data_IF_883288856733
#
_entry.id   IF_883288856733
#
_cell.length_a   1.000
_cell.length_b   1.000
_cell.length_c   1.000
_cell.angle_alpha   90.00
_cell.angle_beta   90.00
_cell.angle_gamma   90.00
#
_symmetry.space_group_name_H-M   'P 1'
#
loop_
_entity.id
_entity.type
_entity.pdbx_description
1 polymer ?
#
# COMPACT_ATOMS: atom_id res chain seq x y z
N UNK A 1 6.33 -5.95 -31.79
CA UNK A 1 6.90 -6.06 -30.68
C UNK A 1 6.65 -5.43 -29.57
N UNK A 2 6.95 -6.16 -28.32
CA UNK A 2 7.13 -6.79 -27.29
C UNK A 2 7.20 -5.22 -26.27
N UNK A 3 5.77 -4.79 -25.31
CA UNK A 3 5.24 -3.57 -24.95
C UNK A 3 6.31 -3.47 -23.95
N UNK A 4 6.47 -4.65 -23.43
CA UNK A 4 7.62 -5.14 -22.01
C UNK A 4 9.07 -4.59 -22.55
N UNK A 5 9.89 -5.23 -23.83
CA UNK A 5 11.32 -4.59 -23.88
C UNK A 5 11.70 -3.12 -24.33
N UNK A 6 10.45 -2.62 -24.42
CA UNK A 6 10.48 -1.20 -25.17
C UNK A 6 10.66 -0.35 -23.57
N UNK A 7 9.96 -1.01 -22.45
CA UNK A 7 9.52 0.08 -21.12
C UNK A 7 11.21 -0.55 -19.94
N UNK A 8 11.58 -2.00 -20.59
CA UNK A 8 12.63 -1.91 -20.07
C UNK A 8 13.91 -1.46 -20.41
N UNK A 9 14.24 -1.07 -21.50
CA UNK A 9 15.43 -0.33 -22.37
C UNK A 9 14.82 1.23 -22.08
N UNK A 10 14.06 1.52 -22.29
CA UNK A 10 14.04 3.05 -21.44
C UNK A 10 14.19 3.15 -20.26
N UNK A 11 13.49 2.27 -19.36
CA UNK A 11 13.91 2.32 -17.54
C UNK A 11 15.38 2.45 -17.79
N UNK A 12 16.09 1.31 -18.52
CA UNK A 12 17.92 1.38 -17.95
C UNK A 12 18.43 2.42 -18.98
N UNK A 13 17.48 3.46 -19.93
CA UNK A 13 18.34 4.66 -20.49
C UNK A 13 18.12 5.95 -19.36
N UNK A 14 17.08 5.86 -19.02
CA UNK A 14 16.88 6.73 -17.88
C UNK A 14 17.74 6.60 -16.01
N UNK A 15 17.95 5.29 -16.21
CA UNK A 15 19.17 5.07 -15.05
C UNK A 15 20.11 5.36 -15.58
N UNK A 16 20.84 4.72 -16.27
CA UNK A 16 22.20 5.44 -16.98
C UNK A 16 22.39 6.92 -17.04
N UNK A 17 21.31 8.05 -17.14
CA UNK A 17 21.22 9.36 -17.11
C UNK A 17 21.14 9.71 -16.08
N UNK A 18 21.11 9.14 -15.39
CA UNK A 18 20.75 9.40 -13.59
C UNK A 18 19.57 10.29 -13.66
N UNK A 19 18.73 9.89 -14.20
CA UNK A 19 17.73 10.65 -13.84
C UNK A 19 16.62 9.93 -13.17
N UNK A 20 16.88 8.64 -12.84
CA UNK A 20 16.00 7.67 -11.70
C UNK A 20 17.19 7.16 -10.92
N UNK A 21 17.12 6.56 -10.17
CA UNK A 21 18.10 6.06 -9.20
C UNK A 21 18.54 4.84 -9.69
N UNK A 22 19.78 4.79 -9.92
CA UNK A 22 20.23 3.48 -10.37
C UNK A 22 19.67 2.00 -9.30
N UNK A 23 19.43 2.46 -7.94
CA UNK A 23 18.93 1.71 -6.84
C UNK A 23 17.69 1.71 -6.79
N UNK A 24 16.48 1.74 -7.68
CA UNK A 24 15.04 1.41 -7.39
C UNK A 24 15.16 0.26 -7.00
N UNK A 25 14.13 0.49 -5.48
CA UNK A 25 13.86 -1.33 -4.75
C UNK A 25 13.01 -1.79 -6.38
N UNK A 26 13.83 -3.16 -6.87
CA UNK A 26 12.58 -4.41 -7.39
C UNK A 26 11.72 -4.27 -6.32
N UNK A 27 10.50 -5.13 -6.88
CA UNK A 27 9.47 -5.34 -6.09
C UNK A 27 9.91 -6.78 -5.77
N UNK A 28 10.85 -7.72 -6.15
CA UNK A 28 11.20 -8.83 -6.10
C UNK A 28 12.15 -8.49 -4.13
N UNK A 29 12.13 -7.47 -4.11
CA UNK A 29 12.80 -7.01 -2.57
C UNK A 29 11.92 -6.57 -1.40
N UNK A 30 10.69 -6.32 -2.30
CA UNK A 30 9.59 -5.86 -1.02
C UNK A 30 9.79 -7.40 0.01
N UNK A 31 9.39 -8.68 -0.06
CA UNK A 31 9.93 -9.61 0.58
C UNK A 31 10.96 -10.26 0.96
N UNK A 32 11.70 -9.45 1.35
CA UNK A 32 13.53 -9.57 1.51
C UNK A 32 13.38 -10.73 2.98
N UNK A 33 12.49 -10.20 4.28
CA UNK A 33 12.56 -10.78 5.70
C UNK A 33 10.76 -10.89 6.02
N UNK A 34 10.09 -10.63 5.35
CA UNK A 34 8.85 -10.66 6.41
C UNK A 34 7.77 -10.51 4.89
N UNK A 35 7.21 -11.14 4.50
CA UNK A 35 6.25 -11.78 3.68
C UNK A 35 5.67 -9.94 3.98
N UNK A 36 4.89 -9.55 2.35
CA UNK A 36 4.06 -7.93 2.99
C UNK A 36 3.00 -8.21 3.39
N UNK A 37 2.15 -9.29 3.23
CA UNK A 37 1.05 -9.83 4.01
C UNK A 37 1.40 -9.74 5.60
N UNK A 38 2.55 -10.06 6.12
CA UNK A 38 2.35 -10.24 7.50
C UNK A 38 3.02 -8.92 7.40
N UNK A 39 3.63 -7.76 6.93
CA UNK A 39 3.82 -6.44 7.66
C UNK A 39 2.13 -6.00 7.26
N UNK A 40 1.41 -6.32 6.74
CA UNK A 40 0.43 -5.23 6.24
C UNK A 40 -0.48 -5.76 7.39
N UNK A 41 -0.55 -7.34 8.31
CA UNK A 41 -1.34 -7.70 9.53
C UNK A 41 -0.65 -7.54 10.77
N UNK A 42 0.27 -7.16 10.93
CA UNK A 42 0.97 -6.98 12.20
C UNK A 42 0.97 -5.41 12.16
N UNK A 43 1.08 -4.60 11.41
CA UNK A 43 0.79 -3.06 11.02
C UNK A 43 -0.51 -2.95 11.81
N UNK A 44 -1.67 -3.39 11.21
CA UNK A 44 -2.84 -3.29 11.76
C UNK A 44 -3.11 -4.12 13.06
N UNK A 45 -2.46 -4.59 13.46
CA UNK A 45 -2.44 -4.97 15.18
C UNK A 45 -2.09 -3.87 15.82
N UNK A 46 -0.64 -3.72 15.36
CA UNK A 46 0.31 -2.62 16.24
C UNK A 46 -0.72 -1.39 16.49
N UNK A 47 -1.93 -0.79 15.07
CA UNK A 47 -2.67 0.18 15.15
C UNK A 47 -4.11 -0.01 16.14
N UNK A 48 -4.13 -0.83 16.18
CA UNK A 48 -5.57 -1.91 17.11
C UNK A 48 -4.63 -1.71 18.85
N UNK A 49 -3.26 -1.99 18.89
CA UNK A 49 -3.25 -1.99 20.07
C UNK A 49 -3.00 -0.69 20.73
N UNK A 50 -2.28 0.07 19.90
CA UNK A 50 -2.37 1.84 20.32
C UNK A 50 -3.68 2.15 20.58
N UNK A 51 -4.74 1.72 19.77
CA UNK A 51 -6.26 2.87 19.94
C UNK A 51 -6.58 1.50 20.89
N UNK A 52 -6.43 0.39 21.81
CA UNK A 52 -7.15 -0.28 22.36
C UNK A 52 -6.50 -0.12 24.01
N UNK A 53 -4.88 0.51 23.80
CA UNK A 53 -4.72 0.77 25.22
C UNK A 53 -4.50 2.00 25.86
N UNK A 54 -4.48 3.31 25.02
CA UNK A 54 -4.60 4.61 25.04
C UNK A 54 -5.73 5.56 24.25
N UNK A 55 -6.21 5.08 23.53
CA UNK A 55 -7.53 5.31 22.53
C UNK A 55 -6.85 6.82 21.92
N UNK A 56 -5.39 6.55 21.06
CA UNK A 56 -4.43 7.71 20.71
C UNK A 56 -5.31 7.86 19.71
N UNK A 57 -5.96 7.62 18.54
CA UNK A 57 -6.13 7.48 17.29
C UNK A 57 -7.73 8.21 17.64
N UNK A 58 -8.20 7.51 18.30
CA UNK A 58 -9.92 8.41 18.65
C UNK A 58 -9.59 9.95 19.53
N UNK A 59 -9.04 9.85 20.56
CA UNK A 59 -9.33 11.02 21.14
C UNK A 59 -8.10 11.68 21.05
N UNK A 60 -7.15 11.69 21.23
CA UNK A 60 -5.72 12.00 21.17
C UNK A 60 -4.91 12.91 19.75
N UNK A 61 -4.92 11.76 19.12
CA UNK A 61 -3.77 11.75 17.50
C UNK A 61 -3.90 13.09 17.09
N UNK A 62 -3.71 13.95 16.15
CA UNK A 62 -3.61 15.15 15.43
C UNK A 62 -3.72 14.75 14.42
N UNK A 63 -4.16 15.45 13.14
CA UNK A 63 -4.78 15.18 12.31
C UNK A 63 -3.54 14.47 11.08
N UNK A 64 -2.25 15.11 11.52
CA UNK A 64 -0.84 14.38 10.80
C UNK A 64 -0.78 12.89 11.22
N UNK A 65 -1.00 12.65 12.34
CA UNK A 65 -0.84 11.39 13.23
C UNK A 65 -1.89 10.02 12.24
N UNK A 66 -2.97 11.02 12.31
CA UNK A 66 -4.20 9.87 11.87
C UNK A 66 -3.80 9.91 10.20
N UNK A 67 -3.68 10.89 9.46
CA UNK A 67 -3.28 11.28 8.08
C UNK A 67 -1.95 9.72 7.73
N UNK A 68 -0.83 9.96 8.73
CA UNK A 68 -0.20 9.42 8.68
C UNK A 68 0.11 7.89 8.49
N UNK A 69 -0.49 7.28 9.61
CA UNK A 69 -0.91 6.16 9.73
C UNK A 69 -1.71 5.53 8.91
N UNK A 70 -2.86 6.08 8.09
CA UNK A 70 -3.59 5.78 7.21
C UNK A 70 -2.68 5.80 5.82
N UNK A 71 -2.17 6.52 5.44
CA UNK A 71 -1.31 6.38 3.71
C UNK A 71 -0.10 5.32 3.89
N UNK A 72 0.08 4.68 5.44
CA UNK A 72 1.37 3.37 5.53
C UNK A 72 0.22 2.05 5.19
N UNK A 73 -1.13 2.55 5.68
CA UNK A 73 -1.73 1.17 5.37
C UNK A 73 -2.20 1.18 4.12
N UNK A 74 -2.58 2.14 3.51
CA UNK A 74 -2.84 2.29 1.74
C UNK A 74 -1.88 2.01 0.81
N UNK A 75 -0.79 2.61 1.44
CA UNK A 75 0.49 2.28 0.63
C UNK A 75 1.38 0.47 0.58
N UNK A 76 0.96 -0.19 1.44
CA UNK A 76 1.23 -1.43 2.22
C UNK A 76 0.59 -2.51 1.59
N UNK A 77 -1.62 -1.78 1.92
CA UNK A 77 -2.22 -2.41 0.40
C UNK A 77 -1.93 -2.77 -0.79
N UNK A 78 -1.80 -1.08 -0.90
CA UNK A 78 -1.71 -1.11 -2.54
C UNK A 78 -0.29 -2.00 -3.29
N UNK A 79 1.10 -2.14 -2.34
CA UNK A 79 2.02 -2.72 -2.71
C UNK A 79 1.77 -4.40 -2.82
N UNK A 80 0.83 -4.72 -1.91
CA UNK A 80 -0.22 -6.08 -2.32
C UNK A 80 -0.86 -6.30 -3.34
N UNK A 81 -1.82 -5.44 -3.32
CA UNK A 81 -2.55 -5.51 -4.57
C UNK A 81 -1.59 -5.65 -5.91
N UNK A 82 -0.53 -5.10 -6.02
CA UNK A 82 0.33 -5.32 -6.82
C UNK A 82 1.38 -6.05 -7.15
N UNK A 83 1.66 -6.73 -6.14
CA UNK A 83 2.65 -8.27 -5.95
C UNK A 83 2.23 -9.22 -6.82
N UNK A 84 3.40 -9.16 -7.76
CA UNK A 84 2.62 -9.82 -8.91
C UNK A 84 1.97 -11.34 -8.99
N UNK A 85 1.55 -12.37 -9.82
CA UNK A 85 1.20 -13.84 -9.92
C UNK A 85 1.90 -14.50 -9.50
N UNK A 86 2.16 -15.38 -8.34
CA UNK A 86 2.56 -16.17 -7.40
C UNK A 86 1.15 -16.49 -6.96
N UNK A 87 0.47 -17.42 -7.33
CA UNK A 87 -0.41 -17.96 -6.69
C UNK A 87 -0.37 -18.51 -5.00
N UNK A 88 -0.65 -17.81 -4.24
CA UNK A 88 -0.76 -17.58 -2.92
C UNK A 88 0.18 -19.16 -2.25
N UNK A 89 1.37 -18.90 -2.21
CA UNK A 89 1.67 -19.64 -1.08
C UNK A 89 1.59 -19.69 0.06
N UNK A 90 0.25 -20.07 0.79
CA UNK A 90 -0.21 -19.82 1.71
C UNK A 90 -1.00 -18.42 2.22
N UNK A 91 -2.33 -18.41 1.99
CA UNK A 91 -2.65 -17.93 2.98
C UNK A 91 -2.59 -17.66 4.46
N UNK A 92 -1.29 -17.72 5.02
CA UNK A 92 -0.80 -17.86 6.44
C UNK A 92 -1.43 -17.11 7.20
N UNK A 93 -1.13 -15.81 6.50
CA UNK A 93 -1.89 -14.48 7.75
C UNK A 93 -3.44 -13.85 7.16
N UNK A 94 -4.16 -14.65 8.02
CA UNK A 94 -5.60 -13.64 7.59
C UNK A 94 -5.57 -12.26 7.02
N UNK A 95 -5.89 -11.49 6.18
CA UNK A 95 -6.08 -10.24 5.94
C UNK A 95 -6.78 -9.42 7.53
N UNK A 96 -6.22 -8.95 8.18
CA UNK A 96 -6.67 -7.82 9.32
C UNK A 96 -7.49 -6.72 8.88
N UNK A 97 -9.01 -6.66 9.21
CA UNK A 97 -9.66 -5.50 8.44
C UNK A 97 -8.75 -4.10 8.95
N UNK A 98 -9.02 -3.22 8.04
CA UNK A 98 -8.46 -1.91 7.90
C UNK A 98 -9.06 -1.19 9.38
N UNK A 99 -8.05 -0.53 10.18
CA UNK A 99 -8.76 -0.17 11.50
C UNK A 99 -9.83 1.49 10.97
N UNK A 100 -11.21 0.85 11.99
CA UNK A 100 -12.01 1.86 11.84
C UNK A 100 -11.91 3.59 12.22
N UNK A 101 -10.72 3.47 12.80
CA UNK A 101 -10.37 5.18 13.79
C UNK A 101 -9.53 5.92 13.03
N UNK A 102 -9.15 5.36 11.52
CA UNK A 102 -8.37 5.96 10.92
C UNK A 102 -8.86 6.87 9.43
N UNK A 103 -10.52 6.44 9.59
CA UNK A 103 -11.29 7.29 8.47
C UNK A 103 -11.01 8.61 8.87
N UNK A 104 -10.78 9.27 8.52
CA UNK A 104 -11.18 10.76 7.80
C UNK A 104 -11.87 11.40 6.79
N UNK A 105 -13.10 12.21 7.15
CA UNK A 105 -14.36 12.62 6.42
C UNK A 105 -13.24 12.88 5.09
N UNK A 106 -11.99 13.14 4.61
CA UNK A 106 -11.54 13.48 3.86
C UNK A 106 -10.97 12.45 2.88
N UNK A 107 -10.46 11.18 3.15
CA UNK A 107 -10.41 9.91 2.97
C UNK A 107 -11.70 9.08 2.23
N UNK A 108 -13.04 9.17 2.63
CA UNK A 108 -14.05 9.37 2.11
C UNK A 108 -14.13 9.71 1.01
N UNK A 109 -13.63 11.19 0.76
CA UNK A 109 -14.25 11.58 -0.79
C UNK A 109 -13.47 11.28 -1.71
N UNK A 110 -12.23 10.99 -1.81
CA UNK A 110 -10.63 10.04 -2.38
C UNK A 110 -11.30 8.68 -2.58
N UNK A 111 -11.81 7.94 -1.89
CA UNK A 111 -12.92 6.41 -2.04
C UNK A 111 -13.77 6.53 -3.26
N UNK A 112 -14.51 7.86 -2.89
CA UNK A 112 -15.86 7.83 -3.79
C UNK A 112 -15.21 8.45 -5.49
N UNK A 113 -14.12 8.90 -5.53
CA UNK A 113 -13.63 9.51 -6.30
C UNK A 113 -12.97 8.23 -7.79
N UNK A 114 -12.27 7.46 -6.85
CA UNK A 114 -11.83 6.45 -7.71
C UNK A 114 -13.11 5.00 -7.70
N UNK A 115 -14.40 5.14 -7.41
CA UNK A 115 -15.45 4.26 -7.34
C UNK A 115 -16.23 5.11 -8.73
N UNK A 116 -16.40 6.28 -8.62
CA UNK A 116 -16.58 7.07 -9.95
C UNK A 116 -15.98 6.99 -11.16
N UNK A 117 -14.66 6.74 -11.22
CA UNK A 117 -13.51 6.36 -12.54
C UNK A 117 -13.88 5.12 -13.12
N UNK A 118 -13.66 4.10 -11.97
CA UNK A 118 -13.81 2.91 -12.45
C UNK A 118 -15.53 2.41 -13.04
N UNK A 119 -16.38 3.00 -12.56
CA UNK A 119 -18.19 2.89 -12.69
C UNK A 119 -18.41 3.22 -15.08
N UNK A 120 -17.16 4.30 -15.08
CA UNK A 120 -17.07 4.78 -16.52
C UNK A 120 -16.41 4.33 -17.70
N UNK A 121 -15.80 3.48 -16.92
CA UNK A 121 -15.76 1.98 -18.41
C UNK A 121 -16.20 0.56 -18.32
N UNK A 122 -17.31 0.57 -18.85
CA UNK A 122 -17.85 -0.39 -19.34
C UNK A 122 -19.25 -0.06 -20.17
N UNK A 123 -18.51 -0.10 -21.50
CA UNK A 123 -19.95 0.11 -22.70
C UNK A 123 -20.57 -1.67 -22.32
#
# INVERSE_FOLDING_TARGET
MNKSSIQKRALNLLQKLHIVEPDLISSSHLDYQIPLEKHLYEYRELLFEIEHQTQFFTKIAPHWSKNHALLHDDFLEYLLENKGTEPLKIQQYRSRPKPPFLYTKVSAAFDNEFLTNHNTIKK
#
